data_IF_107855713043
#
_entry.id   IF_107855713043
#
_cell.length_a   1.000
_cell.length_b   1.000
_cell.length_c   1.000
_cell.angle_alpha   90.00
_cell.angle_beta   90.00
_cell.angle_gamma   90.00
#
_symmetry.space_group_name_H-M   'P 1'
#
loop_
_entity.id
_entity.type
_entity.pdbx_description
1 polymer ?
#
# COMPACT_ATOMS: atom_id res chain seq x y z
N UNK A 1 -16.38 18.42 50.08
CA UNK A 1 -15.73 16.57 50.38
C UNK A 1 -14.51 16.57 49.61
N UNK A 2 -13.31 16.88 50.03
CA UNK A 2 -12.07 16.73 49.00
C UNK A 2 -12.82 14.86 48.04
N UNK A 3 -12.57 15.11 46.88
CA UNK A 3 -12.16 13.98 46.17
C UNK A 3 -11.24 13.05 46.12
N UNK A 4 -11.27 11.72 46.67
CA UNK A 4 -10.15 10.73 46.85
C UNK A 4 -9.94 10.22 45.64
N UNK A 5 -8.82 10.86 44.92
CA UNK A 5 -8.57 10.54 43.81
C UNK A 5 -7.61 9.37 44.14
N UNK A 6 -7.08 8.39 43.17
CA UNK A 6 -6.06 6.91 43.68
C UNK A 6 -5.06 7.32 44.43
N UNK A 7 -4.97 6.34 45.23
CA UNK A 7 -3.70 6.87 46.00
C UNK A 7 -2.06 7.09 45.50
N UNK A 8 -1.23 8.31 45.75
CA UNK A 8 -0.14 8.18 44.59
C UNK A 8 0.51 7.14 45.09
N UNK A 9 0.86 6.49 43.95
CA UNK A 9 1.95 5.74 43.64
C UNK A 9 3.47 5.90 44.27
N UNK A 10 3.92 4.81 44.90
CA UNK A 10 5.34 4.37 45.62
C UNK A 10 6.33 4.48 44.45
N UNK A 11 7.49 4.97 44.40
CA UNK A 11 8.55 4.65 43.77
C UNK A 11 8.97 3.18 44.13
N UNK A 12 8.63 2.43 44.86
CA UNK A 12 8.54 0.87 44.61
C UNK A 12 7.77 0.43 43.54
N UNK A 13 6.19 0.94 43.57
CA UNK A 13 5.28 0.47 42.90
C UNK A 13 5.53 0.98 41.38
N UNK A 14 6.02 2.10 41.53
CA UNK A 14 6.65 2.43 39.87
C UNK A 14 7.46 1.76 39.32
N UNK A 15 8.76 1.39 39.92
CA UNK A 15 9.57 -0.07 39.12
C UNK A 15 8.76 -1.23 39.26
N UNK A 16 8.51 -1.84 39.74
CA UNK A 16 7.81 -3.41 39.92
C UNK A 16 6.40 -2.89 38.36
N UNK A 17 5.92 -2.13 38.71
CA UNK A 17 4.94 -1.64 37.50
C UNK A 17 5.86 -1.55 36.34
N UNK A 18 7.18 -0.87 36.01
CA UNK A 18 8.09 -0.93 35.09
C UNK A 18 8.68 -1.79 34.81
N UNK A 19 9.46 -2.97 35.11
CA UNK A 19 9.35 -4.31 35.11
C UNK A 19 8.41 -5.18 34.89
N UNK A 20 7.03 -4.90 35.43
CA UNK A 20 6.07 -6.24 34.38
C UNK A 20 5.58 -5.51 33.14
N UNK A 21 5.80 -4.41 32.91
CA UNK A 21 5.79 -3.77 31.49
C UNK A 21 6.60 -3.94 30.48
N UNK A 22 7.90 -4.22 31.28
CA UNK A 22 8.67 -4.49 29.79
C UNK A 22 8.88 -6.02 29.68
N UNK A 23 8.38 -7.43 30.65
CA UNK A 23 8.05 -8.45 30.94
C UNK A 23 6.98 -8.61 29.69
N UNK A 24 5.67 -8.19 29.64
CA UNK A 24 4.61 -8.04 29.18
C UNK A 24 5.08 -7.50 27.52
N UNK A 25 5.82 -6.53 27.79
CA UNK A 25 6.58 -6.66 25.59
C UNK A 25 7.28 -7.38 25.40
N UNK A 26 8.00 -7.76 26.23
CA UNK A 26 8.66 -9.26 25.80
C UNK A 26 8.08 -10.40 25.45
N UNK A 27 6.80 -10.74 26.03
CA UNK A 27 5.99 -12.04 25.41
C UNK A 27 4.68 -11.48 24.43
N UNK A 28 4.98 -9.88 24.40
CA UNK A 28 3.78 -9.68 23.20
C UNK A 28 4.51 -9.83 21.94
N UNK A 29 6.29 -9.50 21.94
CA UNK A 29 7.14 -9.27 21.01
C UNK A 29 7.51 -10.73 20.24
N UNK A 30 7.79 -11.92 21.14
CA UNK A 30 7.81 -13.29 20.91
C UNK A 30 6.43 -13.82 20.20
N UNK A 31 5.23 -13.27 20.76
CA UNK A 31 3.81 -13.68 20.44
C UNK A 31 3.75 -13.29 18.67
N UNK A 32 4.46 -12.03 18.89
CA UNK A 32 3.93 -11.36 17.30
C UNK A 32 4.62 -12.26 15.84
N UNK A 33 6.32 -12.48 16.80
CA UNK A 33 7.20 -13.15 16.06
C UNK A 33 6.86 -14.39 15.37
N UNK A 34 5.92 -15.17 16.51
CA UNK A 34 5.31 -16.48 16.52
C UNK A 34 4.45 -16.29 15.06
N UNK A 35 3.49 -15.44 15.59
CA UNK A 35 2.23 -15.04 14.38
C UNK A 35 2.92 -15.22 12.99
N UNK A 36 4.15 -14.16 12.89
CA UNK A 36 4.72 -13.65 11.76
C UNK A 36 5.46 -15.14 10.83
N UNK A 37 6.21 -15.55 11.67
CA UNK A 37 6.29 -17.13 11.19
C UNK A 37 5.33 -18.44 10.81
N UNK A 38 4.33 -18.67 11.39
CA UNK A 38 3.07 -19.17 10.93
C UNK A 38 2.35 -18.73 9.47
N UNK A 39 2.33 -16.84 9.29
CA UNK A 39 1.77 -16.47 8.02
C UNK A 39 2.59 -16.68 6.92
N UNK A 40 3.99 -16.32 7.33
CA UNK A 40 5.04 -16.75 6.24
C UNK A 40 4.60 -18.00 5.74
N UNK A 41 5.08 -19.26 6.46
CA UNK A 41 4.55 -20.65 6.51
C UNK A 41 3.46 -21.09 5.86
N UNK A 42 2.74 -20.42 6.23
CA UNK A 42 1.05 -20.42 5.65
C UNK A 42 1.05 -19.88 4.00
N UNK A 43 1.43 -19.20 3.90
CA UNK A 43 1.72 -17.73 2.59
C UNK A 43 2.86 -18.35 1.79
N UNK A 44 3.99 -19.49 1.97
CA UNK A 44 4.57 -20.12 1.26
C UNK A 44 4.20 -21.33 0.50
N UNK A 45 3.18 -21.68 1.43
CA UNK A 45 2.76 -23.49 1.09
C UNK A 45 1.27 -23.09 0.11
N UNK A 46 0.46 -22.12 0.53
CA UNK A 46 -0.66 -22.02 -0.48
C UNK A 46 -0.40 -20.57 -1.97
N UNK A 47 0.57 -19.88 -1.33
CA UNK A 47 0.82 -18.79 -2.17
C UNK A 47 -0.18 -17.74 -2.85
N UNK A 48 -1.35 -17.30 -1.75
CA UNK A 48 -2.41 -17.17 -1.58
C UNK A 48 -2.19 -15.76 -0.60
N UNK A 49 -2.83 -14.24 -0.69
CA UNK A 49 -2.65 -13.50 0.33
C UNK A 49 -4.07 -13.74 1.64
N UNK A 50 -3.68 -13.45 2.64
CA UNK A 50 -4.52 -12.97 3.74
C UNK A 50 -5.50 -12.32 3.21
N UNK A 51 -6.92 -12.44 3.47
CA UNK A 51 -7.59 -11.37 3.58
C UNK A 51 -7.83 -10.61 4.36
N UNK A 52 -7.64 -11.16 6.07
CA UNK A 52 -7.41 -10.30 7.02
C UNK A 52 -5.64 -9.14 7.18
N UNK A 53 -6.49 -8.02 7.28
CA UNK A 53 -5.68 -6.95 7.75
C UNK A 53 -4.32 -7.38 8.63
N UNK A 54 -4.98 -7.95 9.59
CA UNK A 54 -4.12 -8.47 10.90
C UNK A 54 -3.13 -9.59 10.03
N UNK A 55 -3.40 -10.32 9.53
CA UNK A 55 -2.55 -11.58 8.80
C UNK A 55 -1.72 -11.19 7.91
N UNK A 56 -1.86 -9.59 7.00
CA UNK A 56 -1.29 -9.29 5.85
C UNK A 56 -0.32 -8.48 7.00
N UNK A 57 -0.12 -8.18 7.68
CA UNK A 57 0.67 -7.29 8.83
C UNK A 57 2.00 -8.09 9.16
N UNK A 58 1.23 -9.63 9.73
CA UNK A 58 2.22 -10.41 10.13
C UNK A 58 3.01 -11.19 9.00
N UNK A 59 2.21 -11.39 7.95
CA UNK A 59 2.72 -11.43 6.93
C UNK A 59 4.24 -11.24 6.29
N UNK A 60 3.73 -9.56 6.42
CA UNK A 60 4.66 -8.52 5.63
C UNK A 60 5.88 -8.62 7.01
N UNK A 61 5.73 -8.73 8.39
CA UNK A 61 6.62 -8.80 8.91
C UNK A 61 7.42 -10.02 9.15
N UNK A 62 7.22 -11.48 8.30
CA UNK A 62 7.36 -12.76 8.42
C UNK A 62 8.75 -12.13 6.94
N UNK A 63 8.04 -11.95 6.04
CA UNK A 63 8.70 -11.42 4.83
C UNK A 63 10.04 -10.45 5.20
N UNK A 64 9.71 -9.39 5.87
CA UNK A 64 10.85 -8.47 6.22
C UNK A 64 11.77 -9.72 7.28
N UNK A 65 11.49 -10.43 7.77
CA UNK A 65 12.78 -10.80 8.86
C UNK A 65 13.63 -11.59 7.55
N UNK A 66 13.05 -12.10 7.10
CA UNK A 66 13.81 -12.84 5.19
C UNK A 66 14.42 -12.00 4.84
N UNK A 67 14.39 -10.91 4.56
CA UNK A 67 15.21 -9.71 4.04
C UNK A 67 14.36 -9.52 2.24
N UNK A 68 12.69 -10.17 2.49
CA UNK A 68 12.14 -10.42 1.19
C UNK A 68 11.22 -9.03 1.70
N UNK A 69 10.75 -7.78 0.72
CA UNK A 69 9.30 -6.84 0.54
C UNK A 69 7.94 -7.63 0.14
N UNK A 70 6.80 -7.30 0.75
CA UNK A 70 5.82 -7.84 -0.01
C UNK A 70 5.30 -6.23 -0.66
N UNK A 71 5.99 -6.50 -2.15
CA UNK A 71 5.82 -5.27 -2.94
C UNK A 71 4.15 -5.61 -3.34
N UNK A 72 3.56 -4.03 -3.46
CA UNK A 72 2.28 -3.80 -4.11
C UNK A 72 2.18 -4.12 -5.44
N UNK A 73 1.45 -4.53 -6.09
CA UNK A 73 0.91 -4.56 -7.54
C UNK A 73 1.57 -2.87 -7.99
N UNK A 74 2.08 -2.54 -8.96
CA UNK A 74 2.16 -1.48 -9.35
C UNK A 74 4.01 -0.94 -8.84
N UNK A 75 4.33 -1.09 -7.45
CA UNK A 75 5.57 -0.44 -6.91
C UNK A 75 6.65 -0.70 -7.25
N UNK A 76 7.06 -2.18 -8.20
CA UNK A 76 8.12 -2.78 -7.86
C UNK A 76 8.61 -1.85 -9.68
N UNK A 77 9.89 -1.71 -9.80
CA UNK A 77 10.81 -1.04 -10.71
C UNK A 77 9.95 -1.86 -12.39
N UNK A 78 10.48 -3.12 -12.29
CA UNK A 78 10.04 -4.32 -12.96
C UNK A 78 9.18 -4.37 -13.88
N UNK A 79 7.63 -3.75 -12.85
CA UNK A 79 6.26 -3.61 -13.09
C UNK A 79 5.84 -2.56 -13.60
N UNK A 80 6.47 -1.16 -13.06
CA UNK A 80 6.52 0.09 -13.88
C UNK A 80 7.54 0.33 -15.10
N UNK A 81 8.60 -0.41 -15.10
CA UNK A 81 9.20 -0.24 -16.29
C UNK A 81 8.24 -0.88 -17.70
N UNK A 82 7.32 -2.20 -17.07
CA UNK A 82 6.39 -3.09 -17.81
C UNK A 82 5.41 -2.03 -17.88
N UNK A 83 4.75 -1.41 -17.47
CA UNK A 83 3.89 -0.19 -17.71
C UNK A 83 4.38 1.01 -18.49
N UNK A 84 6.31 1.12 -18.51
CA UNK A 84 6.35 2.09 -19.77
C UNK A 84 6.73 1.31 -21.17
N UNK A 85 6.66 0.26 -21.00
CA UNK A 85 7.63 -0.95 -22.09
C UNK A 85 5.65 -0.58 -23.08
N UNK A 86 4.73 -0.58 -22.93
CA UNK A 86 3.20 -0.62 -23.00
C UNK A 86 3.34 0.73 -24.18
N UNK A 87 3.95 1.23 -23.97
CA UNK A 87 3.93 2.70 -24.81
C UNK A 87 5.10 2.96 -25.70
N UNK A 88 5.22 1.91 -26.53
CA UNK A 88 6.18 2.03 -27.81
C UNK A 88 5.05 2.15 -28.94
N UNK A 89 5.08 3.83 -28.70
CA UNK A 89 4.87 4.66 -29.67
C UNK A 89 3.62 4.06 -30.58
N UNK A 90 2.38 3.91 -30.66
CA UNK A 90 1.55 4.35 -31.93
C UNK A 90 2.01 5.19 -32.31
N UNK A 91 1.86 5.59 -33.48
CA UNK A 91 2.46 6.88 -34.41
C UNK A 91 1.81 7.79 -33.62
N UNK A 92 2.28 9.37 -33.93
CA UNK A 92 1.31 10.34 -33.58
C UNK A 92 0.72 10.74 -34.51
N UNK A 93 -0.33 9.74 -34.85
CA UNK A 93 -1.46 10.31 -35.31
C UNK A 93 -2.56 11.23 -34.61
N UNK A 94 -2.96 12.05 -35.23
CA UNK A 94 -4.03 13.32 -33.70
C UNK A 94 -5.27 12.48 -33.27
N UNK A 95 -5.28 13.14 -32.32
CA UNK A 95 -7.22 12.26 -32.17
C UNK A 95 -7.53 11.75 -32.08
N UNK A 96 -7.84 10.26 -32.00
CA UNK A 96 -8.29 9.34 -32.67
C UNK A 96 -9.96 9.89 -32.30
N UNK A 97 -10.12 9.91 -33.97
CA UNK A 97 -11.40 10.16 -34.68
C UNK A 97 -12.46 8.85 -34.42
N UNK A 98 -13.46 8.97 -33.06
CA UNK A 98 -14.34 7.94 -33.06
C UNK A 98 -15.04 6.84 -34.18
N UNK A 99 -14.93 6.19 -34.66
CA UNK A 99 -15.08 4.81 -35.59
C UNK A 99 -16.40 4.80 -35.75
N UNK A 100 -16.56 5.34 -37.19
CA UNK A 100 -17.85 5.93 -37.95
C UNK A 100 -18.38 7.37 -37.55
N UNK A 101 -17.60 8.09 -37.86
CA UNK A 101 -17.93 9.66 -37.89
C UNK A 101 -17.49 10.13 -39.71
N UNK A 102 -18.43 9.91 -40.22
CA UNK A 102 -18.49 10.91 -41.86
C UNK A 102 -18.27 11.81 -41.65
N UNK A 103 -17.09 12.68 -41.65
CA UNK A 103 -17.41 13.92 -41.91
C UNK A 103 -17.68 14.34 -43.04
N UNK A 104 -18.92 14.69 -43.32
CA UNK A 104 -19.27 15.46 -45.14
C UNK A 104 -18.11 16.54 -44.93
N UNK A 105 -17.36 16.48 -46.15
CA UNK A 105 -16.72 17.76 -46.29
C UNK A 105 -17.81 18.94 -47.37
N UNK A 106 -18.09 19.58 -46.54
CA UNK A 106 -18.11 21.18 -47.45
C UNK A 106 -18.80 22.48 -46.27
N UNK A 107 -18.00 22.88 -45.82
CA UNK A 107 -18.15 24.25 -44.95
C UNK A 107 -16.84 25.16 -45.46
N UNK A 108 -16.34 25.02 -46.70
CA UNK A 108 -15.58 25.86 -47.07
C UNK A 108 -16.17 27.38 -46.67
N UNK A 109 -15.50 28.01 -45.09
CA UNK A 109 -16.23 29.12 -44.64
C UNK A 109 -15.18 30.21 -45.40
N UNK A 110 -15.51 30.85 -46.67
CA UNK A 110 -14.77 31.95 -46.96
C UNK A 110 -15.03 33.18 -46.66
N UNK A 111 -13.74 33.39 -46.07
CA UNK A 111 -13.91 34.87 -45.50
C UNK A 111 -13.56 35.80 -46.90
N UNK A 112 -14.79 36.13 -46.89
CA UNK A 112 -14.28 37.87 -47.52
C UNK A 112 -13.89 39.00 -46.82
N UNK A 113 -12.70 39.07 -46.56
CA UNK A 113 -11.73 40.29 -46.25
C UNK A 113 -12.02 41.51 -47.39
N UNK A 114 -13.48 42.13 -47.21
CA UNK A 114 -13.43 43.73 -47.72
C UNK A 114 -13.21 44.83 -46.64
N UNK A 115 -11.84 45.07 -46.75
CA UNK A 115 -11.00 46.08 -46.20
C UNK A 115 -11.00 47.03 -47.55
N UNK A 116 -12.04 48.27 -47.72
CA UNK A 116 -11.48 49.64 -47.99
C UNK A 116 -12.99 50.43 -47.97
#
# INVERSE_FOLDING_TARGET
MPRKGPPKSTRREDRDKERQRAADERRREEKKAERSKDALREFQNKAEMPDAKCAQRDLRRGLAAQGMNLERYGESAVQLDARGVVMEKSDPVGRGVPRGYHADEDEAFEYDDDST
#
